data_IF_270650007571
#
_entry.id   IF_270650007571
#
_cell.length_a   1.000
_cell.length_b   1.000
_cell.length_c   1.000
_cell.angle_alpha   90.00
_cell.angle_beta   90.00
_cell.angle_gamma   90.00
#
_symmetry.space_group_name_H-M   'P 1'
#
loop_
_entity.id
_entity.type
_entity.pdbx_description
1 polymer ?
#
# COMPACT_ATOMS: atom_id res chain seq x y z
N UNK A 1 35.57 6.11 -22.20
CA UNK A 1 35.25 5.60 -20.53
C UNK A 1 34.93 4.53 -21.10
N UNK A 2 35.47 3.39 -20.18
CA UNK A 2 34.93 1.94 -20.21
C UNK A 2 33.51 1.90 -19.77
N UNK A 3 32.48 1.44 -20.67
CA UNK A 3 31.19 1.10 -20.24
C UNK A 3 31.55 -0.03 -18.55
N UNK A 4 30.90 0.17 -17.24
CA UNK A 4 31.16 -0.24 -16.64
C UNK A 4 29.63 -1.50 -16.49
N UNK A 5 29.92 -2.59 -16.64
CA UNK A 5 29.12 -4.17 -16.98
C UNK A 5 28.80 -4.31 -15.57
N UNK A 6 27.55 -3.91 -15.08
CA UNK A 6 27.76 -4.51 -13.61
C UNK A 6 26.69 -5.67 -13.87
N UNK A 7 27.30 -6.92 -13.03
CA UNK A 7 26.61 -8.05 -12.79
C UNK A 7 25.28 -8.22 -12.58
N UNK A 8 24.44 -9.57 -13.11
CA UNK A 8 23.66 -9.27 -12.59
C UNK A 8 22.86 -9.05 -11.25
N UNK A 9 23.46 -9.73 -9.86
CA UNK A 9 23.44 -9.69 -8.92
C UNK A 9 23.61 -8.00 -8.10
N UNK A 10 24.63 -6.94 -9.30
CA UNK A 10 24.44 -5.88 -9.20
C UNK A 10 23.21 -4.71 -9.55
N UNK A 11 23.01 -5.41 -10.59
CA UNK A 11 21.28 -4.67 -11.21
C UNK A 11 20.18 -4.96 -10.48
N UNK A 12 20.43 -6.61 -10.21
CA UNK A 12 18.82 -6.70 -8.91
C UNK A 12 19.40 -6.01 -7.55
N UNK A 13 20.43 -5.69 -6.93
CA UNK A 13 20.75 -5.08 -5.82
C UNK A 13 20.38 -3.44 -5.78
N UNK A 14 20.92 -2.60 -7.04
CA UNK A 14 20.00 -1.22 -7.27
C UNK A 14 19.04 -1.35 -7.86
N UNK A 15 17.94 -2.07 -8.67
CA UNK A 15 16.41 -2.33 -8.54
C UNK A 15 15.60 -2.65 -7.24
N UNK A 16 16.56 -3.25 -6.56
CA UNK A 16 15.85 -3.51 -5.04
C UNK A 16 15.95 -2.23 -4.13
N UNK A 17 16.85 -1.80 -4.20
CA UNK A 17 17.22 0.01 -4.02
C UNK A 17 16.72 0.93 -4.46
N UNK A 18 16.21 1.12 -5.83
CA UNK A 18 15.01 1.32 -6.33
C UNK A 18 13.51 1.57 -5.51
N UNK A 19 13.16 0.79 -6.04
CA UNK A 19 11.89 -0.16 -4.90
C UNK A 19 12.24 0.43 -3.52
N UNK A 20 13.04 0.25 -3.03
CA UNK A 20 12.55 0.83 -1.33
C UNK A 20 12.87 2.13 -1.38
N UNK A 21 13.80 2.65 -1.84
CA UNK A 21 13.56 4.65 -1.73
C UNK A 21 12.95 4.91 -2.62
N UNK A 22 12.24 4.37 -3.46
CA UNK A 22 10.78 4.85 -4.31
C UNK A 22 9.53 4.35 -3.06
N UNK A 23 9.79 3.76 -2.17
CA UNK A 23 8.81 3.09 -1.36
C UNK A 23 8.79 4.35 0.08
N UNK A 24 10.00 4.25 -0.16
CA UNK A 24 10.06 4.91 1.53
C UNK A 24 9.61 6.50 0.87
N UNK A 25 10.07 7.00 -0.48
CA UNK A 25 9.97 8.65 -0.53
C UNK A 25 7.82 8.42 -0.55
N UNK A 26 7.29 7.58 -1.26
CA UNK A 26 5.96 7.33 -1.28
C UNK A 26 5.18 7.42 -0.24
N UNK A 27 5.37 6.90 1.07
CA UNK A 27 5.30 6.62 2.41
C UNK A 27 5.20 7.85 2.98
N UNK A 28 6.36 8.93 2.76
CA UNK A 28 6.76 9.85 3.25
C UNK A 28 5.62 11.11 2.89
N UNK A 29 5.70 10.87 1.14
CA UNK A 29 4.81 12.37 0.75
C UNK A 29 4.40 11.84 -0.18
N UNK A 30 3.99 10.91 -0.69
CA UNK A 30 2.90 10.82 -1.24
C UNK A 30 3.87 10.22 -2.54
N UNK A 31 2.83 9.88 -3.40
CA UNK A 31 3.44 9.38 -4.88
C UNK A 31 3.42 10.72 -5.90
N UNK A 32 2.36 11.86 -5.57
CA UNK A 32 2.63 12.65 -6.57
C UNK A 32 3.37 13.90 -6.17
N UNK A 33 3.94 13.69 -4.94
CA UNK A 33 5.10 14.58 -4.54
C UNK A 33 6.70 13.85 -5.09
N UNK A 34 6.66 12.52 -5.28
CA UNK A 34 7.60 11.38 -5.18
C UNK A 34 8.29 11.93 -6.69
N UNK A 35 9.60 12.35 -6.98
CA UNK A 35 9.42 12.32 -8.36
C UNK A 35 10.90 11.49 -8.50
N UNK A 36 11.35 11.33 -10.19
CA UNK A 36 12.04 10.39 -10.18
C UNK A 36 13.31 10.04 -10.24
N UNK A 37 13.71 11.99 -10.07
CA UNK A 37 15.27 12.52 -9.57
C UNK A 37 14.92 12.41 -8.30
N UNK A 38 14.29 12.13 -7.48
CA UNK A 38 14.63 12.35 -6.34
C UNK A 38 14.93 10.38 -5.86
N UNK A 39 14.28 9.62 -6.55
CA UNK A 39 14.50 8.26 -6.53
C UNK A 39 15.82 7.59 -6.91
N UNK A 40 16.05 8.22 -8.27
CA UNK A 40 17.48 7.83 -8.55
C UNK A 40 18.77 8.67 -8.07
N UNK A 41 18.36 9.64 -6.93
CA UNK A 41 19.03 10.62 -6.30
C UNK A 41 19.91 9.90 -5.42
N UNK A 42 18.86 9.11 -4.25
CA UNK A 42 18.83 8.40 -3.56
C UNK A 42 19.62 7.08 -3.14
N UNK A 43 19.36 6.54 -4.64
CA UNK A 43 19.69 5.55 -4.99
C UNK A 43 20.99 5.49 -5.30
N UNK A 44 21.32 6.70 -5.53
CA UNK A 44 22.87 7.13 -5.99
C UNK A 44 23.28 6.79 -6.97
N UNK A 45 22.08 6.90 -8.39
CA UNK A 45 22.57 6.47 -9.59
C UNK A 45 22.24 7.71 -10.90
N UNK A 46 22.48 7.48 -11.93
CA UNK A 46 22.52 8.42 -13.07
C UNK A 46 20.63 7.99 -13.49
N UNK A 47 19.96 9.28 -13.96
CA UNK A 47 18.67 9.56 -14.33
C UNK A 47 18.74 8.64 -15.86
N UNK A 48 19.68 7.99 -16.81
CA UNK A 48 19.55 7.30 -17.86
C UNK A 48 19.92 6.11 -17.43
N UNK A 49 20.40 5.65 -16.09
CA UNK A 49 20.56 3.79 -15.52
C UNK A 49 19.45 3.89 -14.89
N UNK A 50 18.43 4.59 -14.24
CA UNK A 50 17.47 4.26 -13.69
C UNK A 50 16.44 4.27 -14.70
N UNK A 51 16.05 4.46 -16.17
CA UNK A 51 15.28 4.36 -17.37
C UNK A 51 15.68 2.73 -18.23
N UNK A 52 16.84 2.16 -17.37
CA UNK A 52 17.28 0.69 -17.75
C UNK A 52 16.71 -0.19 -16.76
N UNK A 53 15.85 0.19 -15.88
CA UNK A 53 15.24 -1.05 -14.76
C UNK A 53 13.82 -0.43 -14.87
N UNK A 54 13.34 0.75 -14.84
CA UNK A 54 11.59 1.46 -14.91
C UNK A 54 11.15 2.20 -16.04
N UNK A 55 10.75 1.39 -17.09
CA UNK A 55 10.42 2.46 -18.10
C UNK A 55 9.90 3.98 -17.82
N UNK A 56 8.79 3.62 -16.75
CA UNK A 56 8.35 4.87 -16.16
C UNK A 56 8.14 4.76 -15.05
N UNK A 57 7.58 6.19 -14.38
CA UNK A 57 7.64 6.22 -13.09
C UNK A 57 6.49 5.02 -12.39
N UNK A 58 5.86 4.53 -13.37
CA UNK A 58 3.83 3.72 -12.89
C UNK A 58 4.88 2.68 -12.35
N UNK A 59 5.74 2.21 -13.09
CA UNK A 59 6.00 0.71 -13.34
C UNK A 59 6.54 0.45 -11.70
N UNK A 60 7.55 1.85 -11.64
CA UNK A 60 8.11 1.55 -10.24
C UNK A 60 7.56 1.48 -9.33
N UNK A 61 6.43 2.31 -9.36
CA UNK A 61 5.11 2.74 -7.71
C UNK A 61 4.43 1.23 -7.98
N UNK A 62 4.21 0.79 -9.07
CA UNK A 62 3.65 -0.45 -9.05
C UNK A 62 4.52 -1.87 -8.46
N UNK A 63 5.77 -1.83 -8.48
CA UNK A 63 6.14 -2.88 -8.06
C UNK A 63 6.67 -2.32 -6.81
N UNK A 64 7.10 -1.40 -6.65
CA UNK A 64 7.31 -0.68 -4.92
C UNK A 64 5.72 -0.98 -3.97
N UNK A 65 4.62 -1.05 -4.65
CA UNK A 65 3.73 -1.19 -3.82
C UNK A 65 3.53 -2.16 -3.60
N UNK A 66 3.90 -3.23 -4.26
CA UNK A 66 4.07 -5.02 -4.59
C UNK A 66 5.52 -5.83 -3.13
N UNK A 67 6.37 -4.49 -3.06
CA UNK A 67 7.68 -4.92 -2.13
C UNK A 67 6.63 -4.58 -0.95
N UNK A 68 5.92 -4.21 -0.59
CA UNK A 68 5.39 -3.94 0.92
C UNK A 68 4.82 -4.66 1.61
N UNK A 69 4.18 -5.46 0.28
CA UNK A 69 2.66 -6.68 0.76
C UNK A 69 3.42 -7.58 2.14
N UNK A 70 4.54 -8.36 1.96
CA UNK A 70 5.06 -9.34 2.83
C UNK A 70 5.37 -8.82 4.33
N UNK A 71 5.18 -7.13 4.47
CA UNK A 71 5.15 -6.80 5.18
C UNK A 71 4.15 -6.56 6.16
N UNK A 72 3.25 -6.16 5.11
CA UNK A 72 1.48 -5.91 5.59
C UNK A 72 1.28 -7.05 6.04
N UNK A 73 1.31 -8.16 5.53
CA UNK A 73 0.85 -9.46 6.05
C UNK A 73 1.59 -10.29 7.15
N UNK A 74 3.17 -9.88 7.23
CA UNK A 74 3.77 -10.15 8.57
C UNK A 74 2.94 -9.26 9.67
N UNK A 75 2.58 -8.33 9.51
CA UNK A 75 2.54 -7.24 10.76
C UNK A 75 0.55 -7.80 11.38
N UNK A 76 -0.23 -8.02 10.00
CA UNK A 76 -1.32 -9.07 10.70
C UNK A 76 -1.07 -10.08 11.52
N UNK A 77 -0.45 -10.89 10.59
CA UNK A 77 -0.36 -11.88 11.36
C UNK A 77 0.74 -11.89 12.81
N UNK A 78 1.30 -10.72 13.22
CA UNK A 78 2.37 -10.54 14.30
C UNK A 78 0.75 -10.13 15.42
N UNK A 79 -0.43 -9.03 14.66
CA UNK A 79 -1.08 -9.18 15.39
C UNK A 79 -1.95 -9.65 16.42
N UNK A 80 -2.52 -10.93 15.12
CA UNK A 80 -3.33 -12.02 15.74
C UNK A 80 -2.40 -13.31 16.85
N UNK A 81 -0.96 -13.19 16.52
CA UNK A 81 -0.40 -14.25 17.53
C UNK A 81 -0.34 -13.53 18.86
N UNK A 82 -0.03 -12.25 18.59
CA UNK A 82 0.01 -11.22 20.38
C UNK A 82 -1.27 -12.04 21.40
N UNK A 83 -0.83 -12.31 22.07
CA UNK A 83 -1.74 -13.28 23.29
C UNK A 83 -2.21 -11.79 24.04
N UNK A 84 -2.04 -10.65 24.26
CA UNK A 84 -2.03 -9.36 24.70
C UNK A 84 -3.45 -9.01 23.95
N UNK A 85 -3.62 -8.99 22.88
CA UNK A 85 -4.74 -8.55 22.22
C UNK A 85 -6.22 -9.92 22.06
N UNK A 86 -6.86 -8.94 22.06
CA UNK A 86 -8.46 -9.63 21.52
C UNK A 86 -8.38 -9.46 20.20
N UNK A 87 -8.95 -10.57 19.32
CA UNK A 87 -9.11 -10.89 17.77
C UNK A 87 -9.76 -9.42 17.33
N UNK A 88 -10.29 -8.59 17.92
CA UNK A 88 -11.29 -7.57 17.59
C UNK A 88 -10.01 -6.33 17.75
N UNK A 89 -9.30 -5.99 18.51
CA UNK A 89 -8.44 -5.17 18.79
C UNK A 89 -6.89 -5.34 17.52
N UNK A 90 -6.79 -6.56 17.91
CA UNK A 90 -5.65 -7.10 16.74
C UNK A 90 -6.29 -6.56 15.28
N UNK A 91 -7.36 -6.37 14.81
CA UNK A 91 -8.19 -6.11 13.62
C UNK A 91 -7.89 -4.69 13.71
N UNK A 92 -8.40 -4.32 14.40
CA UNK A 92 -8.48 -2.77 14.69
C UNK A 92 -7.42 -2.05 14.47
N UNK A 93 -6.38 -2.30 15.47
CA UNK A 93 -5.60 -1.95 15.44
C UNK A 93 -4.40 -2.11 13.67
N UNK A 94 -4.31 -2.91 13.45
CA UNK A 94 -4.07 -3.47 11.77
C UNK A 94 -4.96 -2.01 10.90
N UNK A 95 -6.52 -2.19 10.80
CA UNK A 95 -6.82 -1.18 10.07
C UNK A 95 -6.51 0.17 10.21
N UNK A 96 -6.46 0.54 11.72
CA UNK A 96 -5.75 1.59 12.04
C UNK A 96 -4.47 2.34 11.39
N UNK A 97 -3.83 0.87 11.60
CA UNK A 97 -2.24 0.91 11.22
C UNK A 97 -2.29 1.49 9.41
N UNK A 98 -2.65 1.08 8.83
CA UNK A 98 -3.11 1.28 7.73
C UNK A 98 -3.78 2.24 7.31
N UNK A 99 -4.80 2.85 7.96
CA UNK A 99 -5.47 4.16 7.75
C UNK A 99 -4.58 5.52 7.89
N UNK A 100 -3.49 5.48 8.66
CA UNK A 100 -2.48 6.31 9.23
C UNK A 100 -0.86 5.80 8.89
N UNK A 101 -0.74 5.63 7.39
CA UNK A 101 0.26 4.64 6.62
C UNK A 101 1.48 5.54 6.77
N UNK A 102 1.18 6.68 6.48
CA UNK A 102 2.49 7.80 6.45
C UNK A 102 3.28 8.00 7.37
N UNK A 103 2.13 7.71 8.93
CA UNK A 103 3.22 7.47 10.03
C UNK A 103 4.10 6.07 10.00
N UNK A 104 3.46 5.12 9.56
CA UNK A 104 3.27 3.47 9.72
C UNK A 104 4.42 3.24 8.26
N UNK A 105 4.81 4.04 7.71
CA UNK A 105 5.83 3.73 6.48
C UNK A 105 5.23 2.69 5.38
N UNK A 106 3.60 3.14 5.29
CA UNK A 106 2.73 2.11 4.48
C UNK A 106 2.49 3.31 3.44
N UNK A 107 2.74 3.20 2.20
CA UNK A 107 2.39 3.83 0.56
C UNK A 107 0.86 3.08 0.55
N UNK A 108 -0.22 4.30 0.60
CA UNK A 108 -1.94 4.22 0.20
C UNK A 108 -1.73 5.27 -0.69
N UNK A 109 -2.20 4.94 -1.78
CA UNK A 109 -2.02 5.93 -3.16
C UNK A 109 -3.93 6.70 -2.74
N UNK A 110 -3.68 7.83 -3.00
CA UNK A 110 -5.00 8.49 -3.14
C UNK A 110 -5.77 8.39 -4.41
N UNK A 111 -6.99 8.69 -4.38
CA UNK A 111 -7.70 8.25 -5.43
C UNK A 111 -7.57 9.09 -6.68
N UNK A 112 -6.51 10.27 -6.53
CA UNK A 112 -6.05 10.90 -7.99
C UNK A 112 -4.81 10.34 -8.47
N UNK A 113 -4.20 9.35 -7.35
CA UNK A 113 -2.95 8.81 -7.91
C UNK A 113 -3.59 7.44 -8.29
N UNK A 114 -4.54 7.24 -7.79
CA UNK A 114 -4.86 5.75 -8.32
C UNK A 114 -5.49 6.10 -9.67
N UNK A 115 -6.05 6.88 -9.89
CA UNK A 115 -6.96 7.50 -11.64
C UNK A 115 -5.71 7.43 -12.06
N UNK A 116 -4.42 8.58 -12.09
CA UNK A 116 -3.83 8.76 -12.80
C UNK A 116 -2.69 7.54 -13.27
N UNK A 117 -2.00 6.82 -12.02
CA UNK A 117 -1.82 5.30 -11.93
C UNK A 117 -2.56 4.26 -13.30
N UNK A 118 -3.88 4.22 -13.09
CA UNK A 118 -4.26 3.11 -13.90
C UNK A 118 -4.61 3.59 -15.09
N UNK A 119 -4.91 5.09 -15.70
CA UNK A 119 -4.78 5.53 -16.41
C UNK A 119 -3.48 5.23 -17.64
N UNK A 120 -2.48 4.66 -16.56
CA UNK A 120 -1.12 4.80 -17.88
C UNK A 120 -0.77 3.21 -17.74
N UNK A 121 -1.51 2.11 -16.66
CA UNK A 121 -1.31 1.13 -17.09
C UNK A 121 -1.74 0.45 -18.27
N UNK A 122 -0.90 -0.83 -18.89
CA UNK A 122 -1.49 -1.75 -19.53
C UNK A 122 -2.80 -2.94 -18.95
N UNK A 123 -3.82 -3.22 -20.00
CA UNK A 123 -5.09 -3.75 -19.17
C UNK A 123 -3.93 -5.17 -18.96
N UNK A 124 -2.76 -5.86 -19.02
CA UNK A 124 -2.47 -6.69 -18.30
C UNK A 124 -1.95 -6.36 -17.12
N UNK A 125 -0.71 -5.48 -16.90
CA UNK A 125 -0.44 -4.52 -15.59
C UNK A 125 -1.52 -4.14 -15.01
N UNK A 126 -2.63 -3.58 -15.10
CA UNK A 126 -3.85 -3.76 -14.45
C UNK A 126 -4.14 -4.89 -13.70
N UNK A 127 -4.46 -5.69 -14.83
CA UNK A 127 -5.47 -7.29 -14.36
C UNK A 127 -4.35 -7.53 -13.10
N UNK A 128 -2.72 -7.67 -13.65
CA UNK A 128 -1.87 -8.01 -12.53
C UNK A 128 -1.93 -7.41 -11.11
N UNK A 129 -1.71 -6.51 -11.40
CA UNK A 129 -2.16 -5.43 -9.97
C UNK A 129 -3.46 -5.78 -9.55
N UNK A 130 -4.48 -6.10 -10.15
CA UNK A 130 -5.66 -6.31 -9.29
C UNK A 130 -5.65 -8.10 -8.55
N UNK A 131 -5.16 -8.83 -9.41
CA UNK A 131 -4.78 -9.86 -8.59
C UNK A 131 -3.67 -10.31 -7.74
N UNK A 132 -2.55 -9.44 -8.05
CA UNK A 132 -1.90 -9.31 -6.63
C UNK A 132 -2.36 -8.54 -5.10
N UNK A 133 -3.84 -7.28 -5.72
CA UNK A 133 -3.78 -6.72 -4.39
C UNK A 133 -5.30 -7.98 -3.94
N UNK A 134 -5.97 -8.85 -4.62
CA UNK A 134 -6.98 -9.96 -4.09
C UNK A 134 -5.90 -10.52 -3.28
N UNK A 135 -4.99 -11.27 -3.75
CA UNK A 135 -4.16 -12.22 -2.77
C UNK A 135 -3.88 -11.47 -2.03
N UNK A 136 -3.21 -10.13 -1.42
CA UNK A 136 -2.74 -9.34 -0.40
C UNK A 136 -4.10 -9.00 0.94
N UNK A 137 -5.41 -9.12 0.12
CA UNK A 137 -6.17 -8.72 1.07
C UNK A 137 -6.94 -9.98 1.60
N UNK A 138 -6.84 -11.20 0.57
CA UNK A 138 -7.15 -12.85 0.84
C UNK A 138 -6.11 -13.23 1.92
N UNK A 139 -5.15 -13.06 2.28
CA UNK A 139 -4.11 -13.55 3.16
C UNK A 139 -4.17 -12.65 3.77
N UNK A 140 -5.11 -11.19 4.34
CA UNK A 140 -5.10 -10.63 5.48
C UNK A 140 -6.34 -11.06 5.97
N UNK A 141 -7.14 -11.62 5.38
CA UNK A 141 -8.38 -12.01 5.80
C UNK A 141 -7.98 -13.28 6.58
N UNK A 142 -6.84 -14.42 5.92
CA UNK A 142 -6.83 -15.96 6.26
C UNK A 142 -5.84 -15.44 7.76
N UNK A 143 -5.43 -14.61 7.88
CA UNK A 143 -4.90 -13.76 9.21
C UNK A 143 -5.52 -13.47 10.12
N UNK A 144 -6.75 -13.19 9.48
CA UNK A 144 -7.54 -13.05 10.85
C UNK A 144 -8.99 -13.94 11.08
N UNK A 145 -8.36 -15.68 10.90
CA UNK A 145 -9.00 -16.70 10.48
C UNK A 145 -10.50 -16.76 9.87
N UNK A 146 -10.51 -15.89 9.04
CA UNK A 146 -11.61 -15.62 7.94
C UNK A 146 -11.48 -16.43 6.57
N UNK A 147 -12.07 -17.23 6.46
CA UNK A 147 -12.15 -17.55 4.75
C UNK A 147 -12.01 -16.69 3.66
N UNK A 148 -11.17 -16.94 2.99
CA UNK A 148 -10.84 -16.06 2.05
C UNK A 148 -11.39 -16.13 0.55
N UNK A 149 -13.00 -16.26 0.59
CA UNK A 149 -13.81 -16.47 -0.35
C UNK A 149 -13.68 -15.13 -1.42
N UNK A 150 -14.31 -15.16 -2.64
CA UNK A 150 -14.04 -13.99 -3.55
C UNK A 150 -14.62 -13.23 -3.10
N UNK A 151 -16.17 -13.50 -2.53
CA UNK A 151 -17.02 -11.87 -2.17
C UNK A 151 -16.40 -11.33 -0.80
N UNK A 152 -15.87 -12.10 0.23
CA UNK A 152 -15.25 -11.54 1.23
C UNK A 152 -14.32 -10.80 0.95
N UNK A 153 -13.30 -11.52 0.26
CA UNK A 153 -12.17 -10.50 -0.40
C UNK A 153 -12.00 -9.36 -1.12
N UNK A 154 -13.61 -9.33 -1.68
CA UNK A 154 -14.13 -8.26 -2.82
C UNK A 154 -14.31 -6.93 -1.61
N UNK A 155 -15.36 -7.49 -0.76
CA UNK A 155 -16.25 -6.64 0.38
C UNK A 155 -15.08 -5.60 0.92
N UNK A 156 -14.42 -6.71 2.13
CA UNK A 156 -13.08 -6.50 2.05
C UNK A 156 -12.09 -5.84 1.77
N UNK A 157 -11.61 -5.67 0.40
CA UNK A 157 -10.84 -4.97 0.03
C UNK A 157 -11.54 -3.04 -0.71
N UNK A 158 -12.58 -3.23 -0.39
CA UNK A 158 -13.81 -1.75 -0.57
C UNK A 158 -13.04 -1.32 0.59
N UNK A 159 -14.05 -2.12 1.65
CA UNK A 159 -14.30 -1.59 2.97
C UNK A 159 -12.98 -0.99 3.58
N UNK A 160 -11.88 -1.46 3.16
CA UNK A 160 -10.39 -1.26 4.06
C UNK A 160 -9.04 -0.15 3.08
N UNK A 161 -9.93 -0.52 1.46
CA UNK A 161 -9.26 1.01 0.93
C UNK A 161 -10.52 2.35 1.18
N UNK A 162 -11.45 1.97 1.01
CA UNK A 162 -12.54 3.29 1.37
C UNK A 162 -11.93 3.91 3.02
N UNK A 163 -11.92 3.78 3.50
CA UNK A 163 -11.29 3.80 4.82
C UNK A 163 -9.98 4.63 4.99
N UNK A 164 -9.12 3.67 4.29
CA UNK A 164 -8.04 4.92 4.42
C UNK A 164 -7.79 5.15 3.23
N UNK A 165 -8.43 5.61 1.83
CA UNK A 165 -8.69 6.51 1.24
C UNK A 165 -9.55 7.97 1.40
N UNK A 166 -10.32 7.60 2.24
CA UNK A 166 -11.00 8.54 3.08
C UNK A 166 -10.37 9.52 4.33
N UNK A 167 -9.71 8.55 5.13
CA UNK A 167 -9.12 9.36 5.90
C UNK A 167 -7.46 10.08 5.39
N UNK A 168 -6.93 9.83 4.18
CA UNK A 168 -5.93 10.01 3.91
C UNK A 168 -6.33 11.89 3.04
N UNK A 169 -7.58 11.45 2.42
CA UNK A 169 -8.01 12.52 1.38
C UNK A 169 -8.41 14.37 2.35
N UNK A 170 -8.58 13.74 3.67
CA UNK A 170 -8.95 14.50 4.64
C UNK A 170 -7.29 15.35 4.70
N UNK A 171 -7.00 16.39 5.09
CA UNK A 171 -7.52 17.58 4.41
C UNK A 171 -7.74 18.35 3.35
N UNK A 172 -6.81 17.56 2.25
CA UNK A 172 -6.44 18.01 1.23
C UNK A 172 -7.55 17.98 0.20
N UNK A 173 -8.17 17.10 -0.02
CA UNK A 173 -9.14 17.08 -1.54
C UNK A 173 -10.65 17.10 -0.59
N UNK A 174 -11.39 16.41 0.78
CA UNK A 174 -12.03 16.26 0.68
C UNK A 174 -13.37 17.88 1.72
N UNK A 175 -13.90 18.61 1.47
CA UNK A 175 -14.17 19.93 1.99
C UNK A 175 -15.34 19.13 3.05
N UNK A 176 -14.67 18.53 4.21
CA UNK A 176 -15.38 17.99 5.20
C UNK A 176 -16.07 19.50 6.05
N UNK A 177 -17.51 19.39 6.43
CA UNK A 177 -18.09 20.61 7.08
C UNK A 177 -17.46 20.55 8.38
N UNK A 178 -16.82 19.97 8.81
CA UNK A 178 -16.36 19.54 10.35
C UNK A 178 -15.31 18.75 10.19
N UNK A 179 -13.95 19.18 9.84
CA UNK A 179 -12.90 18.96 9.61
C UNK A 179 -12.35 17.76 11.04
N UNK A 180 -12.36 18.73 12.13
CA UNK A 180 -11.66 18.30 13.68
C UNK A 180 -12.97 17.00 13.79
N UNK A 181 -13.55 16.40 13.20
CA UNK A 181 -14.58 14.92 13.33
C UNK A 181 -13.68 13.92 12.60
N UNK A 182 -12.93 14.06 11.78
CA UNK A 182 -12.10 13.30 10.90
C UNK A 182 -11.71 11.89 11.63
N UNK A 183 -10.93 12.01 12.44
CA UNK A 183 -10.05 10.91 13.33
C UNK A 183 -11.38 10.29 13.91
N UNK A 184 -12.73 10.86 14.04
CA UNK A 184 -13.65 9.79 15.23
C UNK A 184 -14.25 9.21 13.72
N UNK A 185 -14.58 10.01 12.76
CA UNK A 185 -15.27 9.47 11.57
C UNK A 185 -14.43 8.29 11.10
N UNK A 186 -13.50 8.08 11.06
CA UNK A 186 -12.49 6.96 10.58
C UNK A 186 -12.55 5.96 11.81
N UNK A 187 -12.24 6.33 13.14
CA UNK A 187 -12.69 5.22 13.64
C UNK A 187 -13.64 4.73 13.78
N UNK A 188 -15.28 5.07 13.96
CA UNK A 188 -16.51 4.68 13.63
C UNK A 188 -16.44 3.58 12.49
N UNK A 189 -15.70 4.43 11.60
CA UNK A 189 -15.78 3.09 10.56
C UNK A 189 -14.96 2.09 9.94
N UNK A 190 -13.69 2.10 11.15
CA UNK A 190 -13.06 1.07 11.08
C UNK A 190 -13.86 0.02 11.88
N UNK A 191 -14.34 0.36 13.15
CA UNK A 191 -15.13 -0.11 14.11
C UNK A 191 -16.32 -1.26 12.92
N UNK A 192 -17.43 -0.44 11.97
CA UNK A 192 -18.18 -0.93 11.59
C UNK A 192 -17.50 -2.09 10.65
N UNK A 193 -16.01 -1.64 10.02
CA UNK A 193 -15.24 -3.14 9.28
C UNK A 193 -14.92 -4.35 10.10
N UNK A 194 -14.58 -4.04 11.31
CA UNK A 194 -14.25 -4.87 12.27
C UNK A 194 -15.67 -5.90 12.73
N UNK A 195 -16.43 -5.25 13.03
CA UNK A 195 -18.26 -5.61 12.95
C UNK A 195 -18.68 -6.58 12.44
N UNK A 196 -18.96 -6.20 10.86
CA UNK A 196 -18.84 -6.67 9.95
C UNK A 196 -17.96 -8.22 9.12
N UNK A 197 -16.53 -7.98 10.06
CA UNK A 197 -15.70 -9.39 9.56
C UNK A 197 -16.01 -10.27 10.47
N UNK A 198 -16.28 -9.82 11.93
CA UNK A 198 -16.94 -10.28 12.96
C UNK A 198 -17.60 -11.71 12.79
N UNK A 199 -18.62 -11.13 11.81
CA UNK A 199 -19.37 -11.68 11.02
C UNK A 199 -19.49 -13.47 10.51
N UNK A 200 -18.21 -12.85 10.04
CA UNK A 200 -17.58 -14.09 8.65
C UNK A 200 -16.84 -14.74 9.61
N UNK A 201 -16.92 -14.79 10.94
CA UNK A 201 -15.22 -15.87 12.06
C UNK A 201 -16.45 -17.29 12.29
N UNK A 202 -17.80 -17.16 12.26
CA UNK A 202 -18.55 -18.16 12.30
C UNK A 202 -18.04 -19.67 11.18
#
# INVERSE_FOLDING_TARGET
MPKVSYSEEERENIRNTLLTKGLELMARQGVQHTTVEQIYQAAGISRTFFYTFFPTKEDLIVEALYLQQPKILAYARALMDNPALSWREGVRQFLHTCCYGEQNGIAVLTVEEQQMLFRRLSAESYQLFREKQARLFGGILECFDIRADRERIALFTNLSLAVMVFRRAIPQTLPLLVPEAADATAAIQIEAIVNCLETFRA
#
